data_IF_728214745579
#
_entry.id   IF_728214745579
#
_cell.length_a   1.000
_cell.length_b   1.000
_cell.length_c   1.000
_cell.angle_alpha   90.00
_cell.angle_beta   90.00
_cell.angle_gamma   90.00
#
_symmetry.space_group_name_H-M   'P 1'
#
loop_
_entity.id
_entity.type
_entity.pdbx_description
1 polymer ?
#
# COMPACT_ATOMS: atom_id res chain seq x y z
N UNK A 1 -10.41 -6.14 1.50
CA UNK A 1 -11.97 -7.28 1.96
C UNK A 1 -12.05 -8.59 0.84
N UNK A 2 -12.32 -8.74 -0.48
CA UNK A 2 -11.85 -9.51 -1.65
C UNK A 2 -11.07 -10.53 -1.34
N UNK A 3 -9.64 -9.74 -1.26
CA UNK A 3 -8.52 -10.91 -0.74
C UNK A 3 -8.43 -11.74 0.19
N UNK A 4 -8.87 -11.22 1.51
CA UNK A 4 -8.89 -11.99 2.56
C UNK A 4 -9.97 -13.57 2.61
N UNK A 5 -10.99 -13.02 1.74
CA UNK A 5 -12.25 -14.08 1.16
C UNK A 5 -11.57 -14.91 0.21
N UNK A 6 -10.87 -14.62 -0.63
CA UNK A 6 -10.29 -15.68 -1.26
C UNK A 6 -9.36 -16.50 -1.43
N UNK A 7 -8.51 -15.92 -0.17
CA UNK A 7 -7.15 -16.22 0.62
C UNK A 7 -8.11 -17.47 1.64
N UNK A 8 -9.14 -17.32 2.03
CA UNK A 8 -9.94 -18.00 3.10
C UNK A 8 -10.57 -19.25 2.09
N UNK A 9 -11.13 -19.02 1.23
CA UNK A 9 -11.32 -20.01 -0.32
C UNK A 9 -10.39 -21.15 -0.58
N UNK A 10 -9.20 -20.52 -1.07
CA UNK A 10 -7.81 -21.51 -1.71
C UNK A 10 -8.16 -22.18 0.20
N UNK A 11 -7.57 -21.35 1.39
CA UNK A 11 -7.25 -22.53 2.64
C UNK A 11 -7.82 -23.60 2.77
N UNK A 12 -9.45 -23.25 2.48
CA UNK A 12 -10.15 -24.45 2.67
C UNK A 12 -10.10 -25.54 1.64
N UNK A 13 -9.83 -25.52 -0.19
CA UNK A 13 -9.63 -25.96 -0.74
C UNK A 13 -8.40 -27.10 -0.47
N UNK A 14 -6.82 -26.09 -0.05
CA UNK A 14 -5.83 -27.04 0.40
C UNK A 14 -5.80 -27.64 1.20
N UNK A 15 -7.25 -27.73 2.14
CA UNK A 15 -7.65 -28.75 3.51
C UNK A 15 -8.04 -29.59 2.96
N UNK A 16 -8.67 -29.78 2.14
CA UNK A 16 -9.56 -30.57 1.36
C UNK A 16 -9.13 -31.33 0.72
N UNK A 17 -7.29 -31.09 0.48
CA UNK A 17 -6.89 -31.75 -0.84
C UNK A 17 -5.92 -32.14 0.07
N UNK A 18 -5.47 -31.99 1.60
CA UNK A 18 -4.73 -32.64 2.23
C UNK A 18 -3.66 -31.88 3.23
N UNK A 19 -3.52 -30.71 2.26
CA UNK A 19 -2.77 -29.44 3.28
C UNK A 19 -2.85 -28.69 4.32
N UNK A 20 -1.74 -29.12 5.42
CA UNK A 20 -1.86 -27.96 6.47
C UNK A 20 -1.53 -26.69 6.31
N UNK A 21 -2.33 -25.76 5.68
CA UNK A 21 -3.01 -24.30 4.99
C UNK A 21 -2.06 -23.85 6.49
N UNK A 22 -1.11 -23.05 7.40
CA UNK A 22 -0.89 -22.38 8.11
C UNK A 22 -0.01 -20.77 7.79
N UNK A 23 -0.23 -20.40 7.25
CA UNK A 23 0.39 -19.29 6.81
C UNK A 23 -0.48 -18.46 5.84
N UNK A 24 -0.85 -17.24 6.67
CA UNK A 24 -1.55 -15.69 5.32
C UNK A 24 -0.63 -14.73 5.20
N UNK A 25 -0.27 -14.17 4.47
CA UNK A 25 0.49 -12.88 3.88
C UNK A 25 -0.39 -12.11 3.41
N UNK A 26 -0.58 -11.31 3.87
CA UNK A 26 -1.53 -9.92 3.63
C UNK A 26 -0.78 -8.71 2.63
N UNK A 27 0.31 -9.17 2.69
CA UNK A 27 1.36 -8.44 1.65
C UNK A 27 1.75 -7.30 2.21
N UNK A 28 1.94 -6.05 0.66
CA UNK A 28 2.23 -4.87 1.19
C UNK A 28 1.27 -3.76 0.89
N UNK A 29 1.40 -2.48 0.73
CA UNK A 29 0.39 -1.34 -0.08
C UNK A 29 -0.14 -0.75 1.42
N UNK A 30 0.65 -0.58 2.72
CA UNK A 30 0.16 0.50 3.47
C UNK A 30 0.54 2.02 3.42
N UNK A 31 0.10 3.07 3.88
CA UNK A 31 0.91 4.27 3.26
C UNK A 31 2.06 4.82 4.14
N UNK A 32 3.08 5.27 3.84
CA UNK A 32 4.06 5.24 4.38
C UNK A 32 4.25 7.07 5.52
N UNK A 33 3.05 8.01 4.83
CA UNK A 33 3.18 9.64 5.39
C UNK A 33 1.43 9.60 5.58
N UNK A 34 2.32 10.60 6.55
CA UNK A 34 0.20 11.44 7.15
C UNK A 34 -0.50 12.06 5.24
N UNK A 35 0.54 12.30 4.47
CA UNK A 35 0.31 13.11 3.25
C UNK A 35 -0.41 12.37 2.71
N UNK A 36 -0.91 10.71 2.92
CA UNK A 36 -1.59 9.99 2.17
C UNK A 36 -2.82 10.26 2.03
N UNK A 37 -4.04 10.29 1.12
CA UNK A 37 -5.18 9.83 1.25
C UNK A 37 -6.01 9.28 2.59
N UNK A 38 -5.64 8.07 2.07
CA UNK A 38 -6.30 6.64 3.12
C UNK A 38 -4.70 6.59 4.14
N UNK A 39 -5.37 6.24 5.13
CA UNK A 39 -4.63 6.73 6.27
C UNK A 39 -3.68 4.71 6.88
N UNK A 40 -3.07 4.59 7.20
CA UNK A 40 -2.66 3.12 7.53
C UNK A 40 -3.94 2.76 8.88
N UNK A 41 -4.37 3.48 10.17
CA UNK A 41 -4.91 3.05 10.49
C UNK A 41 -6.11 2.54 9.91
N UNK A 42 -6.76 3.63 9.03
CA UNK A 42 -8.03 3.51 8.48
C UNK A 42 -8.32 2.28 7.67
N UNK A 43 -6.94 1.68 6.71
CA UNK A 43 -7.43 0.25 6.55
C UNK A 43 -7.04 -0.61 7.71
N UNK A 44 -6.26 -0.65 8.91
CA UNK A 44 -5.90 -1.61 9.64
C UNK A 44 -7.72 -1.77 10.25
N UNK A 45 -8.30 -0.57 10.70
CA UNK A 45 -9.45 -1.09 11.01
C UNK A 45 -10.51 -1.53 10.63
N UNK A 46 -10.44 -1.92 9.03
CA UNK A 46 -11.42 -2.78 7.88
C UNK A 46 -10.22 -3.66 7.78
N UNK A 47 -9.15 -4.51 7.65
CA UNK A 47 -8.73 -5.68 7.90
C UNK A 47 -8.75 -6.67 9.38
N UNK A 48 -8.86 -5.74 10.28
CA UNK A 48 -8.85 -6.76 11.54
C UNK A 48 -9.86 -7.47 12.08
N UNK A 49 -11.16 -6.37 11.38
CA UNK A 49 -12.16 -7.28 12.10
C UNK A 49 -12.26 -8.22 10.94
N UNK A 50 -12.08 -8.12 9.60
CA UNK A 50 -12.33 -9.92 8.50
C UNK A 50 -11.29 -10.48 8.82
N UNK A 51 -9.96 -10.28 9.46
CA UNK A 51 -8.65 -12.00 9.69
C UNK A 51 -9.35 -11.88 11.10
N UNK A 52 -10.20 -11.65 12.03
CA UNK A 52 -11.06 -12.32 13.02
C UNK A 52 -12.03 -13.20 12.91
N UNK A 53 -12.88 -12.79 11.34
CA UNK A 53 -14.32 -13.31 11.06
C UNK A 53 -13.50 -15.13 10.14
N UNK A 54 -12.33 -14.73 9.23
CA UNK A 54 -12.19 -15.82 8.40
C UNK A 54 -10.89 -16.76 8.82
N UNK A 55 -10.04 -16.07 9.96
CA UNK A 55 -8.59 -16.70 10.61
C UNK A 55 -8.57 -16.17 11.72
N UNK A 56 -9.57 -16.31 12.77
CA UNK A 56 -9.50 -16.21 14.06
C UNK A 56 -7.79 -16.83 14.62
N UNK A 57 -7.87 -15.97 16.16
CA UNK A 57 -6.98 -16.74 16.42
C UNK A 57 -6.36 -17.78 17.21
N UNK A 58 -7.58 -18.99 16.89
CA UNK A 58 -7.61 -20.52 17.67
C UNK A 58 -7.33 -21.16 16.05
N UNK A 59 -7.72 -20.70 14.51
CA UNK A 59 -7.49 -21.77 13.44
C UNK A 59 -5.92 -21.72 13.14
N UNK A 60 -5.02 -21.42 13.84
CA UNK A 60 -3.80 -21.91 13.44
C UNK A 60 -3.27 -21.48 12.64
N UNK A 61 -3.16 -20.61 12.08
CA UNK A 61 -2.71 -19.32 10.68
C UNK A 61 -1.96 -18.64 11.68
N UNK A 62 -0.29 -18.35 11.11
CA UNK A 62 0.01 -17.63 11.00
C UNK A 62 0.15 -16.14 10.32
N UNK A 63 -0.18 -15.20 10.47
CA UNK A 63 -0.75 -13.76 9.85
C UNK A 63 0.61 -12.93 9.37
N UNK A 64 1.15 -13.10 8.21
CA UNK A 64 2.28 -11.92 7.91
C UNK A 64 1.70 -11.15 7.22
N UNK A 65 2.87 -9.50 6.89
CA UNK A 65 2.81 -8.74 6.10
C UNK A 65 3.76 -8.34 5.42
N UNK A 66 4.14 -7.69 4.40
CA UNK A 66 5.60 -7.50 3.55
C UNK A 66 5.64 -5.82 3.53
N UNK A 67 5.16 -5.03 4.79
CA UNK A 67 5.37 -3.67 4.64
C UNK A 67 7.01 -2.89 4.59
N UNK A 68 6.56 -2.45 3.22
CA UNK A 68 8.04 -1.75 2.82
C UNK A 68 7.85 -0.45 2.72
N UNK A 69 7.10 0.45 2.10
CA UNK A 69 7.12 2.01 1.97
C UNK A 69 6.40 2.35 3.70
N UNK A 70 5.70 1.70 4.25
CA UNK A 70 5.13 1.78 5.44
C UNK A 70 6.01 2.15 6.54
N UNK A 71 7.54 1.43 6.39
CA UNK A 71 8.31 1.89 7.05
C UNK A 71 8.93 3.16 7.44
N UNK A 72 9.65 3.36 5.56
CA UNK A 72 10.66 4.25 5.38
C UNK A 72 10.68 5.32 4.53
N UNK A 73 9.06 5.34 4.73
CA UNK A 73 8.87 6.61 3.26
C UNK A 73 8.90 8.10 4.01
N UNK A 74 8.53 7.88 5.13
CA UNK A 74 9.00 9.27 5.97
C UNK A 74 10.19 9.47 6.65
N UNK A 75 10.78 8.21 6.35
CA UNK A 75 11.92 8.39 6.94
C UNK A 75 13.81 9.28 6.59
N UNK A 76 13.31 9.76 5.29
CA UNK A 76 14.43 10.45 4.73
C UNK A 76 13.41 11.62 3.70
N UNK A 77 14.51 12.39 3.71
CA UNK A 77 14.02 13.89 3.56
C UNK A 77 15.43 14.46 2.13
N UNK A 78 15.18 14.25 0.56
CA UNK A 78 15.70 14.63 -0.10
C UNK A 78 16.15 16.34 -0.07
N UNK A 79 17.50 16.64 0.12
CA UNK A 79 17.96 18.16 -0.42
C UNK A 79 18.51 17.89 -1.82
N UNK A 80 18.29 18.87 -2.97
CA UNK A 80 18.41 19.29 -3.68
C UNK A 80 19.03 20.77 -4.18
N UNK A 81 20.19 21.06 -4.43
CA UNK A 81 20.63 22.07 -5.19
C UNK A 81 20.18 22.21 -6.43
N UNK A 82 19.63 23.84 -6.62
CA UNK A 82 19.88 24.23 -8.11
C UNK A 82 21.40 24.61 -8.97
N UNK A 83 21.18 23.92 -9.81
CA UNK A 83 22.35 24.27 -10.20
C UNK A 83 21.84 24.99 -11.55
N UNK A 84 21.18 25.08 -12.49
CA UNK A 84 20.66 25.71 -13.74
C UNK A 84 19.53 26.39 -13.81
N UNK A 85 19.24 27.58 -14.21
CA UNK A 85 17.79 28.13 -14.30
C UNK A 85 17.57 28.66 -15.89
N UNK A 86 16.30 28.36 -16.73
CA UNK A 86 16.18 29.08 -18.02
C UNK A 86 14.94 29.59 -17.91
N UNK A 87 15.24 30.80 -18.44
CA UNK A 87 14.10 32.17 -18.99
C UNK A 87 13.53 31.73 -20.19
N UNK A 88 12.48 31.41 -20.48
CA UNK A 88 11.51 31.71 -21.46
C UNK A 88 10.89 33.20 -21.72
N UNK A 89 11.41 33.77 -22.68
CA UNK A 89 10.95 34.71 -22.97
C UNK A 89 9.90 34.72 -24.15
N UNK A 90 8.47 35.24 -23.25
CA UNK A 90 6.83 35.45 -24.32
C UNK A 90 7.52 35.82 -25.91
N UNK A 91 6.78 35.34 -26.44
CA UNK A 91 6.66 36.23 -28.09
C UNK A 91 6.53 37.14 -27.98
N UNK A 92 7.62 38.00 -28.21
CA UNK A 92 7.37 39.60 -28.80
C UNK A 92 5.97 39.88 -29.70
N UNK A 93 5.05 40.20 -29.37
CA UNK A 93 3.87 40.77 -30.78
C UNK A 93 4.85 41.23 -31.40
N UNK A 94 5.07 41.34 -32.84
CA UNK A 94 4.86 41.98 -33.33
C UNK A 94 4.03 42.93 -33.83
N UNK A 95 3.89 44.09 -33.50
CA UNK A 95 3.09 44.79 -33.60
C UNK A 95 3.50 45.62 -35.09
N UNK A 96 3.28 44.53 -35.81
CA UNK A 96 3.70 45.27 -38.02
C UNK A 96 2.44 46.22 -37.88
N UNK A 97 2.59 47.05 -37.88
CA UNK A 97 2.36 48.80 -38.65
C UNK A 97 2.67 48.73 -39.89
N UNK A 98 2.17 48.55 -40.67
CA UNK A 98 2.33 49.03 -42.16
C UNK A 98 1.70 48.88 -43.09
#
# INVERSE_FOLDING_TARGET
MQALSDACCVSEVGTEVGFSMYLLDIGSGFPGSEDSKLKSEEITSVINPVLDKYFPPDSGERIIAEPGRYYVASAFTLAVNIIAKKKKNGMEGTDLLG
#
